data_IF_112209233602
#
_entry.id   IF_112209233602
#
_cell.length_a   1.000
_cell.length_b   1.000
_cell.length_c   1.000
_cell.angle_alpha   90.00
_cell.angle_beta   90.00
_cell.angle_gamma   90.00
#
_symmetry.space_group_name_H-M   'P 1'
#
loop_
_entity.id
_entity.type
_entity.pdbx_description
1 polymer ?
#
# COMPACT_ATOMS: atom_id res chain seq x y z
N UNK A 1 -16.22 -6.17 9.56
CA UNK A 1 -15.26 -4.92 9.93
C UNK A 1 -14.55 -4.48 9.40
N UNK A 2 -15.94 -3.35 8.77
CA UNK A 2 -15.21 -2.66 7.71
C UNK A 2 -13.85 -1.54 8.41
N UNK A 3 -13.06 -1.95 8.25
CA UNK A 3 -11.70 -0.80 8.65
C UNK A 3 -11.77 0.11 7.83
N UNK A 4 -12.69 1.15 8.59
CA UNK A 4 -12.22 2.75 7.27
C UNK A 4 -10.68 2.26 7.41
N UNK A 5 -9.92 2.55 5.77
CA UNK A 5 -8.92 2.81 5.92
C UNK A 5 -8.65 3.94 5.82
N UNK A 6 -8.33 4.50 6.97
CA UNK A 6 -7.88 5.87 7.14
C UNK A 6 -6.16 6.61 7.14
N UNK A 7 -6.23 8.10 6.27
CA UNK A 7 -5.96 8.15 5.50
C UNK A 7 -3.76 7.90 6.72
N UNK A 8 -4.33 8.17 8.12
CA UNK A 8 -2.95 7.70 9.10
C UNK A 8 -2.75 6.43 8.47
N UNK A 9 -3.50 4.88 8.49
CA UNK A 9 -2.52 4.06 8.41
C UNK A 9 -2.43 4.08 7.05
N UNK A 10 -2.59 5.24 6.21
CA UNK A 10 -1.96 4.48 4.77
C UNK A 10 -0.41 5.53 4.65
N UNK A 11 -0.44 6.37 5.11
CA UNK A 11 1.25 6.94 5.33
C UNK A 11 1.62 6.09 5.99
N UNK A 12 1.27 5.53 7.46
CA UNK A 12 2.38 4.59 7.64
C UNK A 12 2.52 2.94 6.95
N UNK A 13 1.68 2.82 6.25
CA UNK A 13 1.63 1.88 5.44
C UNK A 13 2.97 1.83 3.84
N UNK A 14 2.55 2.97 3.50
CA UNK A 14 3.95 3.53 2.65
C UNK A 14 5.04 3.64 3.65
N UNK A 15 5.15 4.10 4.45
CA UNK A 15 6.87 4.30 5.03
C UNK A 15 7.17 2.61 5.09
N UNK A 16 6.34 2.11 5.86
CA UNK A 16 6.31 0.53 5.45
C UNK A 16 6.61 -0.07 4.68
N UNK A 17 6.16 0.22 3.24
CA UNK A 17 6.05 -0.64 1.98
C UNK A 17 7.38 -0.07 1.48
N UNK A 18 7.84 1.37 1.55
CA UNK A 18 9.27 2.12 1.18
C UNK A 18 10.25 1.38 1.96
N UNK A 19 10.19 1.18 3.21
CA UNK A 19 11.33 -0.20 3.61
C UNK A 19 11.55 -0.90 3.04
N UNK A 20 10.39 -1.97 2.64
CA UNK A 20 10.46 -2.90 2.34
C UNK A 20 11.23 -2.94 0.61
N UNK A 21 10.63 -2.06 0.19
CA UNK A 21 10.52 -1.62 -1.78
C UNK A 21 11.12 -0.66 -1.60
N UNK A 22 12.54 -0.27 -1.51
CA UNK A 22 13.17 1.04 -1.74
C UNK A 22 13.46 1.62 -3.26
N UNK A 23 12.29 0.96 -4.01
CA UNK A 23 12.57 1.33 -5.50
C UNK A 23 11.13 1.81 -5.64
N UNK A 24 10.43 1.69 -4.19
CA UNK A 24 9.32 2.74 -4.64
C UNK A 24 9.59 3.95 -4.35
N UNK A 25 8.59 5.11 -5.40
CA UNK A 25 9.18 6.94 -4.93
C UNK A 25 7.53 6.95 -4.15
N UNK A 26 7.99 8.00 -3.47
CA UNK A 26 7.11 8.53 -2.51
C UNK A 26 6.01 9.27 -3.35
N UNK A 27 5.63 9.39 -5.15
CA UNK A 27 4.77 10.04 -6.01
C UNK A 27 4.22 8.45 -6.37
N UNK A 28 4.85 7.37 -6.48
CA UNK A 28 3.92 6.23 -6.53
C UNK A 28 2.91 5.86 -5.70
N UNK A 29 3.31 6.18 -4.54
CA UNK A 29 2.86 6.06 -3.30
C UNK A 29 1.73 6.89 -3.34
N UNK A 30 1.50 7.96 -3.68
CA UNK A 30 0.64 8.73 -3.89
C UNK A 30 -1.15 8.51 -4.20
N UNK A 31 -1.91 8.91 -2.81
CA UNK A 31 -3.02 8.29 -3.75
C UNK A 31 -3.74 9.64 -4.10
N UNK A 32 -3.82 9.45 -5.27
CA UNK A 32 -4.81 10.61 -5.91
C UNK A 32 -6.42 10.28 -6.30
N UNK A 33 -7.24 10.76 -5.23
CA UNK A 33 -8.36 10.35 -5.30
C UNK A 33 -9.03 9.43 -6.00
N UNK A 34 -8.17 7.94 -5.61
CA UNK A 34 -8.46 6.79 -6.36
C UNK A 34 -9.36 6.31 -5.07
N UNK A 35 -10.05 5.16 -5.86
CA UNK A 35 -10.21 3.79 -4.72
C UNK A 35 -8.92 2.94 -4.43
N UNK A 36 -9.10 2.47 -3.14
CA UNK A 36 -8.31 1.76 -2.30
C UNK A 36 -7.37 0.78 -3.08
N UNK A 37 -8.52 -0.08 -4.09
CA UNK A 37 -8.35 -0.63 -4.73
C UNK A 37 -7.18 -0.43 -5.99
N UNK A 38 -7.90 1.07 -6.69
CA UNK A 38 -7.09 1.30 -7.43
C UNK A 38 -5.32 1.88 -7.76
N UNK A 39 -5.50 2.08 -5.94
CA UNK A 39 -4.27 2.30 -5.75
C UNK A 39 -3.18 1.47 -5.58
N UNK A 40 -4.06 -0.13 -4.79
CA UNK A 40 -2.95 -1.26 -4.65
C UNK A 40 -2.72 -1.54 -5.85
N UNK A 41 -3.79 -1.95 -6.57
CA UNK A 41 -3.68 -2.20 -8.18
C UNK A 41 -2.14 -1.25 -9.16
N UNK A 42 -2.30 -0.09 -8.68
CA UNK A 42 -1.29 0.52 -9.35
C UNK A 42 0.11 0.60 -8.84
N UNK A 43 -0.05 0.08 -7.68
CA UNK A 43 1.89 0.02 -6.72
C UNK A 43 1.96 -1.42 -6.99
N UNK A 44 0.95 -2.30 -7.11
CA UNK A 44 1.69 -3.83 -7.21
C UNK A 44 2.13 -4.00 -8.85
N UNK A 45 1.66 -3.24 -10.20
CA UNK A 45 2.03 -2.95 -11.41
C UNK A 45 3.25 -2.44 -11.35
N UNK A 46 3.24 -1.39 -10.73
CA UNK A 46 4.80 -0.84 -10.38
C UNK A 46 5.73 -1.58 -9.99
N UNK A 47 5.33 -2.13 -9.11
CA UNK A 47 6.40 -2.97 -8.29
C UNK A 47 6.84 -4.48 -8.90
N UNK A 48 5.90 -4.96 -9.59
CA UNK A 48 5.70 -6.06 -10.89
C UNK A 48 5.69 -7.14 -9.91
N UNK A 49 4.65 -6.94 -8.83
CA UNK A 49 4.33 -8.18 -7.91
C UNK A 49 2.67 -8.07 -8.60
N UNK A 50 2.00 -9.06 -8.10
CA UNK A 50 0.28 -9.14 -7.90
C UNK A 50 -0.41 -8.57 -7.11
N UNK A 51 -1.56 -8.17 -7.36
CA UNK A 51 -2.26 -7.75 -6.25
C UNK A 51 -2.70 -8.33 -4.96
N UNK A 52 -2.51 -9.65 -5.05
CA UNK A 52 -2.35 -10.72 -3.96
C UNK A 52 -1.52 -10.50 -3.19
N UNK A 53 -0.17 -10.42 -3.56
CA UNK A 53 1.11 -10.45 -2.65
C UNK A 53 1.35 -9.21 -2.40
N UNK A 54 0.53 -8.09 -3.05
CA UNK A 54 0.69 -6.17 -2.07
C UNK A 54 -0.12 -6.67 -1.29
N UNK A 55 -1.71 -7.05 -1.06
CA UNK A 55 -2.36 -7.38 0.05
C UNK A 55 -1.59 -8.11 1.28
N UNK A 56 -1.50 -9.22 1.12
CA UNK A 56 -0.50 -9.92 2.24
C UNK A 56 0.30 -9.01 2.47
N UNK A 57 1.12 -8.27 1.98
CA UNK A 57 2.15 -7.74 2.57
C UNK A 57 1.38 -6.64 3.51
N UNK A 58 0.36 -5.89 3.13
CA UNK A 58 -0.06 -4.54 3.81
C UNK A 58 -0.70 -5.54 4.64
N UNK A 59 -1.60 -6.58 4.74
CA UNK A 59 -2.07 -7.70 5.45
C UNK A 59 -1.10 -7.78 7.16
N UNK A 60 0.09 -8.54 6.46
CA UNK A 60 1.15 -8.44 7.63
C UNK A 60 2.29 -7.51 7.83
N UNK A 61 1.83 -6.14 7.45
CA UNK A 61 2.46 -4.71 8.46
C UNK A 61 1.21 -4.40 9.02
N UNK A 62 -0.25 -4.64 9.07
CA UNK A 62 -1.40 -4.13 9.27
C UNK A 62 -1.41 -5.14 10.61
N UNK A 63 -1.12 -6.41 11.06
CA UNK A 63 -1.19 -7.10 12.20
C UNK A 63 -0.03 -6.74 12.88
N UNK A 64 0.97 -6.31 12.17
CA UNK A 64 2.40 -6.19 12.98
C UNK A 64 1.97 -4.69 14.21
N UNK A 65 1.18 -4.21 13.64
CA UNK A 65 1.24 -3.20 14.52
C UNK A 65 -0.17 -3.04 15.64
#
# INVERSE_FOLDING_TARGET
MDQEFNITNWNELKIKLLKIYPHLTNADLQWRDTTKEDLLCTIANYIGISKKELNKAVEKLDLAS
#
